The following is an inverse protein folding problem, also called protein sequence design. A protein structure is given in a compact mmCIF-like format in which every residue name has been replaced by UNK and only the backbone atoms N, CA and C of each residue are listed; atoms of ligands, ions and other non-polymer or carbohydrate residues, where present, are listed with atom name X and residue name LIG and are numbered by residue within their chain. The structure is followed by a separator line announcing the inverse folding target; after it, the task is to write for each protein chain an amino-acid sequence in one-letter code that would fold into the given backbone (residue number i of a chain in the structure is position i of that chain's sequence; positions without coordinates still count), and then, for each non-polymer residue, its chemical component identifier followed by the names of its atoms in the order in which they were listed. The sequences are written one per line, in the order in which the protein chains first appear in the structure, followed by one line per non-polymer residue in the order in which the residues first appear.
data_IF_811833885822
#
_entry.id   IF_811833885822
#
_cell.length_a   1.000
_cell.length_b   1.000
_cell.length_c   1.000
_cell.angle_alpha   90.00
_cell.angle_beta   90.00
_cell.angle_gamma   90.00
#
_symmetry.space_group_name_H-M   'P 1'
#
loop_
_entity.id
_entity.type
_entity.pdbx_description
1 polymer ?
#
# COMPACT_ATOMS: atom_id res chain seq x y z
N UNK A 1 84.56 48.72 -19.62
CA UNK A 1 83.63 47.36 -18.83
C UNK A 1 82.04 48.19 -18.27
N UNK A 2 80.76 47.69 -19.09
CA UNK A 2 79.76 48.02 -18.72
C UNK A 2 79.40 49.15 -19.08
N UNK A 3 78.64 48.77 -20.10
CA UNK A 3 77.59 50.16 -20.75
C UNK A 3 76.00 49.60 -20.58
N UNK A 4 75.50 50.43 -19.76
CA UNK A 4 74.17 50.46 -19.03
C UNK A 4 73.24 50.79 -20.50
N UNK A 5 72.06 49.87 -20.95
CA UNK A 5 71.85 50.50 -22.24
C UNK A 5 70.10 49.53 -21.57
N UNK A 6 69.13 51.41 -21.03
CA UNK A 6 67.89 51.13 -20.60
C UNK A 6 66.80 50.52 -22.01
N UNK A 7 66.45 49.50 -21.31
CA UNK A 7 65.18 48.89 -21.94
C UNK A 7 63.94 49.72 -21.54
N UNK A 8 63.74 50.22 -23.16
CA UNK A 8 62.64 50.96 -23.08
C UNK A 8 61.57 49.97 -23.75
N UNK A 9 60.77 49.54 -23.10
CA UNK A 9 59.30 49.23 -24.06
C UNK A 9 59.14 50.05 -25.26
N UNK A 10 58.69 49.29 -26.54
CA UNK A 10 57.62 49.58 -27.12
C UNK A 10 56.07 49.32 -27.25
N UNK A 11 55.30 50.86 -27.10
CA UNK A 11 54.14 50.60 -27.05
C UNK A 11 53.39 50.10 -27.74
N UNK A 12 52.28 49.41 -27.17
CA UNK A 12 51.09 49.15 -27.82
C UNK A 12 50.44 50.10 -29.12
N UNK A 13 49.86 49.47 -30.27
CA UNK A 13 49.22 50.46 -30.87
C UNK A 13 47.95 49.77 -31.06
N UNK A 14 46.77 50.14 -30.69
CA UNK A 14 45.67 49.76 -30.53
C UNK A 14 45.14 49.51 -31.89
N UNK A 15 44.54 48.34 -32.37
CA UNK A 15 43.64 47.33 -33.45
C UNK A 15 42.28 47.85 -32.65
N UNK A 16 41.55 49.03 -32.72
CA UNK A 16 39.71 47.97 -33.20
C UNK A 16 39.71 47.44 -34.18
N UNK A 17 39.49 46.22 -34.27
CA UNK A 17 39.05 44.93 -35.28
C UNK A 17 37.98 44.87 -34.50
N UNK A 18 36.92 44.54 -34.89
CA UNK A 18 35.48 43.92 -34.90
C UNK A 18 35.88 42.54 -35.07
N UNK A 19 36.84 41.85 -34.30
CA UNK A 19 36.78 40.19 -34.22
C UNK A 19 35.36 39.58 -33.68
N UNK A 20 34.98 39.85 -35.09
CA UNK A 20 33.87 38.43 -34.91
C UNK A 20 33.99 37.28 -34.15
N UNK A 21 33.52 36.80 -33.19
CA UNK A 21 34.62 36.11 -32.17
C UNK A 21 34.72 34.69 -33.00
N UNK A 22 35.97 34.21 -33.61
CA UNK A 22 36.38 33.21 -33.99
C UNK A 22 34.86 32.06 -33.57
N UNK A 23 34.22 31.29 -34.05
CA UNK A 23 33.23 30.88 -34.31
C UNK A 23 33.93 29.63 -33.36
N UNK A 24 33.49 28.93 -32.37
CA UNK A 24 33.86 28.66 -31.10
C UNK A 24 34.28 26.77 -32.29
N UNK A 25 35.00 26.26 -31.97
CA UNK A 25 35.29 24.72 -33.31
C UNK A 25 34.26 24.05 -33.05
N UNK A 26 33.31 23.22 -33.72
CA UNK A 26 32.08 22.71 -34.23
C UNK A 26 31.69 21.60 -32.86
N UNK A 27 33.02 21.23 -32.15
CA UNK A 27 32.85 20.34 -30.90
C UNK A 27 32.05 21.34 -29.51
N UNK A 28 32.78 22.47 -29.32
CA UNK A 28 32.35 23.29 -28.06
C UNK A 28 30.88 23.66 -28.48
N UNK A 29 30.56 24.03 -29.48
CA UNK A 29 29.45 24.40 -29.73
C UNK A 29 28.40 23.43 -29.69
N UNK A 30 28.83 21.70 -30.11
CA UNK A 30 28.38 20.40 -29.74
C UNK A 30 28.07 20.56 -28.34
N UNK A 31 29.13 20.50 -27.27
CA UNK A 31 29.04 20.22 -26.05
C UNK A 31 28.24 21.54 -25.38
N UNK A 32 28.10 22.37 -25.41
CA UNK A 32 27.15 23.79 -25.41
C UNK A 32 25.69 23.73 -25.59
N UNK A 33 25.59 22.79 -26.75
CA UNK A 33 23.73 22.03 -26.84
C UNK A 33 24.02 20.44 -26.13
N UNK A 34 24.66 20.05 -26.10
CA UNK A 34 24.16 18.69 -25.37
C UNK A 34 24.76 19.00 -23.58
N UNK A 35 24.95 20.06 -23.18
CA UNK A 35 25.48 20.17 -21.80
C UNK A 35 24.10 20.97 -21.34
N UNK A 36 22.81 21.36 -21.79
CA UNK A 36 21.75 21.89 -21.30
C UNK A 36 20.76 21.20 -21.27
N UNK A 37 20.30 20.67 -20.49
CA UNK A 37 19.17 19.75 -20.35
C UNK A 37 17.92 20.14 -21.00
N UNK A 38 17.09 19.31 -22.06
CA UNK A 38 16.33 19.50 -22.94
C UNK A 38 14.98 20.22 -22.34
N UNK A 39 14.56 21.31 -22.32
CA UNK A 39 13.44 21.98 -21.85
C UNK A 39 12.55 21.23 -22.35
N UNK A 40 11.80 20.14 -22.62
CA UNK A 40 10.50 19.78 -22.88
C UNK A 40 9.21 20.59 -23.07
N UNK A 41 8.80 21.45 -23.67
CA UNK A 41 7.44 22.51 -23.28
C UNK A 41 6.50 21.33 -23.75
N UNK A 42 5.90 20.97 -22.99
CA UNK A 42 4.56 20.13 -23.11
C UNK A 42 3.24 21.29 -23.41
N UNK A 43 2.61 21.21 -25.07
CA UNK A 43 1.60 21.79 -25.39
C UNK A 43 0.98 21.80 -23.84
N UNK A 44 0.64 23.13 -23.57
CA UNK A 44 -1.02 22.97 -22.94
C UNK A 44 -1.69 23.48 -23.59
N UNK A 45 -2.89 21.74 -23.48
CA UNK A 45 -4.14 22.07 -23.97
C UNK A 45 -4.92 23.03 -23.49
N UNK A 46 -5.55 23.86 -23.66
CA UNK A 46 -6.36 24.88 -22.77
C UNK A 46 -8.10 24.19 -22.85
N UNK A 47 -7.89 23.62 -21.57
CA UNK A 47 -9.28 23.24 -21.57
C UNK A 47 -10.70 23.90 -21.67
N UNK A 48 -11.24 23.45 -22.87
CA UNK A 48 -12.69 24.13 -22.94
C UNK A 48 -13.58 23.77 -21.56
N UNK A 49 -14.12 25.06 -20.80
CA UNK A 49 -14.84 24.67 -19.31
C UNK A 49 -16.25 24.09 -20.64
N UNK A 50 -16.95 23.66 -19.58
CA UNK A 50 -18.51 22.89 -20.05
C UNK A 50 -19.00 24.08 -19.30
N UNK A 51 -20.24 24.28 -20.08
CA UNK A 51 -20.88 25.42 -19.49
C UNK A 51 -21.41 25.82 -18.08
N UNK A 52 -21.08 24.64 -17.20
CA UNK A 52 -21.21 23.91 -15.96
C UNK A 52 -20.18 24.41 -15.20
N UNK A 53 -19.08 24.30 -15.77
CA UNK A 53 -17.82 24.82 -15.32
C UNK A 53 -17.87 26.35 -15.08
N UNK A 54 -18.24 26.96 -15.90
CA UNK A 54 -18.19 28.51 -15.92
C UNK A 54 -18.88 29.36 -14.70
N UNK A 55 -17.87 30.03 -14.26
CA UNK A 55 -18.24 30.47 -12.39
C UNK A 55 -19.61 31.71 -13.12
N UNK A 56 -20.56 31.45 -12.24
CA UNK A 56 -21.79 32.17 -12.29
C UNK A 56 -23.69 31.58 -12.25
N UNK A 57 -24.61 31.89 -12.04
CA UNK A 57 -25.76 31.59 -12.16
C UNK A 57 -25.92 31.65 -13.97
N UNK A 58 -26.68 29.94 -14.17
CA UNK A 58 -26.85 30.02 -15.86
C UNK A 58 -27.54 30.70 -16.45
N UNK A 59 -28.08 31.31 -17.58
CA UNK A 59 -28.65 32.40 -18.14
C UNK A 59 -30.11 31.38 -18.26
N UNK A 60 -31.60 32.28 -18.41
CA UNK A 60 -33.01 31.63 -18.81
C UNK A 60 -32.98 30.70 -19.78
N UNK A 61 -32.00 31.07 -20.85
CA UNK A 61 -32.04 29.88 -22.16
C UNK A 61 -31.15 28.75 -21.98
N UNK A 62 -29.72 28.81 -21.27
CA UNK A 62 -29.27 27.46 -20.82
C UNK A 62 -30.32 26.69 -19.69
N UNK A 63 -30.87 27.33 -18.93
CA UNK A 63 -31.70 26.31 -18.32
C UNK A 63 -33.00 25.79 -19.20
N UNK A 64 -33.64 25.88 -20.18
CA UNK A 64 -34.03 25.56 -21.08
C UNK A 64 -33.41 24.40 -21.70
N UNK A 65 -32.08 24.66 -22.26
CA UNK A 65 -31.35 23.64 -22.80
C UNK A 65 -31.20 22.44 -21.83
N UNK A 66 -30.64 22.66 -20.47
CA UNK A 66 -31.12 21.90 -19.12
C UNK A 66 -31.73 21.35 -18.92
N UNK A 67 -33.44 21.46 -19.05
CA UNK A 67 -34.11 20.82 -18.95
C UNK A 67 -34.64 19.94 -19.64
N UNK A 68 -34.38 20.07 -21.20
CA UNK A 68 -34.58 19.27 -22.45
C UNK A 68 -33.24 18.10 -22.23
N UNK A 69 -32.19 18.21 -22.26
CA UNK A 69 -31.32 17.74 -21.80
C UNK A 69 -31.22 16.57 -20.99
N UNK A 70 -31.95 16.86 -19.40
CA UNK A 70 -32.17 16.08 -18.27
C UNK A 70 -33.25 15.45 -18.33
N UNK A 71 -34.29 15.85 -19.29
CA UNK A 71 -35.50 14.94 -19.62
C UNK A 71 -34.87 13.75 -20.39
N UNK A 72 -34.30 14.54 -21.18
CA UNK A 72 -33.82 12.81 -22.09
C UNK A 72 -32.48 12.37 -22.24
N UNK A 73 -31.46 12.22 -21.00
CA UNK A 73 -30.42 11.81 -20.84
C UNK A 73 -30.11 11.33 -19.29
N UNK A 74 -31.20 12.46 -18.23
CA UNK A 74 -31.35 11.76 -16.87
C UNK A 74 -31.70 10.64 -16.35
N UNK A 75 -32.45 10.23 -17.36
CA UNK A 75 -33.22 8.78 -16.87
C UNK A 75 -31.67 8.27 -16.82
N UNK A 76 -31.95 6.81 -16.27
CA UNK A 76 -31.09 5.82 -15.83
C UNK A 76 -31.59 5.11 -17.18
N UNK A 77 -29.74 5.17 -17.74
CA UNK A 77 -30.08 4.45 -18.66
C UNK A 77 -29.72 3.45 -18.40
N UNK A 78 -31.17 2.25 -19.17
CA UNK A 78 -31.47 0.63 -18.98
C UNK A 78 -29.60 -0.11 -19.00
N UNK A 79 -29.35 -0.32 -18.76
CA UNK A 79 -28.38 -1.36 -19.05
C UNK A 79 -29.35 -2.16 -20.25
N UNK A 80 -28.77 -3.03 -21.09
CA UNK A 80 -28.11 -4.06 -21.74
C UNK A 80 -28.12 -5.03 -20.69
N UNK A 81 -29.04 -6.20 -20.37
CA UNK A 81 -28.69 -7.31 -19.64
C UNK A 81 -27.29 -7.61 -20.21
N UNK A 82 -26.34 -8.17 -19.35
CA UNK A 82 -25.22 -8.55 -19.41
C UNK A 82 -25.32 -9.52 -20.54
N UNK A 83 -24.81 -10.15 -21.27
CA UNK A 83 -24.68 -11.28 -22.03
C UNK A 83 -24.26 -12.72 -20.96
N UNK A 84 -24.94 -13.67 -20.57
CA UNK A 84 -24.22 -14.34 -19.97
C UNK A 84 -22.98 -15.01 -20.06
N UNK A 85 -22.40 -14.94 -18.90
CA UNK A 85 -20.80 -14.93 -18.97
C UNK A 85 -21.12 -16.07 -18.55
N UNK A 86 -20.14 -16.88 -20.05
CA UNK A 86 -19.83 -18.56 -20.02
C UNK A 86 -18.73 -18.54 -18.77
N UNK A 87 -19.20 -19.58 -17.46
CA UNK A 87 -18.55 -19.14 -16.82
C UNK A 87 -17.22 -20.89 -17.32
N UNK A 88 -16.12 -20.34 -17.28
CA UNK A 88 -14.95 -21.29 -18.13
C UNK A 88 -14.58 -22.46 -17.31
N UNK A 89 -15.82 -23.10 -16.10
CA UNK A 89 -15.53 -23.80 -15.27
C UNK A 89 -17.14 -25.02 -15.51
N UNK A 90 -17.85 -24.73 -16.17
CA UNK A 90 -19.68 -24.84 -15.90
C UNK A 90 -19.54 -26.55 -16.05
N UNK A 91 -18.02 -27.52 -16.45
CA UNK A 91 -17.92 -28.90 -16.38
C UNK A 91 -17.99 -29.64 -15.12
N UNK A 92 -18.75 -30.32 -15.07
CA UNK A 92 -18.70 -31.06 -13.79
C UNK A 92 -17.77 -31.77 -13.52
N UNK A 93 -16.63 -32.19 -14.03
CA UNK A 93 -15.73 -32.62 -14.20
C UNK A 93 -14.56 -31.92 -13.06
N UNK A 94 -14.39 -30.46 -13.47
CA UNK A 94 -13.62 -29.66 -12.88
C UNK A 94 -13.92 -29.32 -11.36
N UNK A 95 -13.25 -29.11 -10.27
CA UNK A 95 -13.47 -29.05 -9.44
C UNK A 95 -14.10 -27.86 -9.09
N UNK A 96 -14.09 -26.98 -9.45
CA UNK A 96 -14.86 -25.49 -9.22
C UNK A 96 -16.13 -25.20 -10.10
N UNK A 97 -16.47 -26.56 -11.31
CA UNK A 97 -17.94 -26.84 -11.19
C UNK A 97 -18.67 -27.79 -10.69
N UNK A 98 -18.15 -28.48 -9.58
CA UNK A 98 -18.96 -29.42 -9.18
C UNK A 98 -19.38 -28.37 -7.31
N UNK A 99 -21.00 -28.65 -7.38
CA UNK A 99 -21.74 -28.29 -6.62
C UNK A 99 -21.08 -28.77 -5.53
N UNK A 100 -20.71 -27.59 -4.54
CA UNK A 100 -20.28 -28.10 -3.11
C UNK A 100 -21.58 -28.93 -2.63
N UNK A 101 -21.71 -30.47 -2.08
CA UNK A 101 -22.63 -31.42 -1.06
C UNK A 101 -22.63 -30.29 0.40
N UNK A 102 -23.66 -29.45 0.55
CA UNK A 102 -23.52 -28.26 1.80
C UNK A 102 -23.71 -29.72 3.09
N UNK A 103 -22.70 -29.63 3.87
CA UNK A 103 -22.96 -30.68 5.01
C UNK A 103 -24.32 -30.39 6.20
N UNK A 104 -24.53 -31.21 6.57
CA UNK A 104 -26.13 -31.02 7.43
C UNK A 104 -25.86 -30.06 8.37
N UNK A 105 -24.41 -29.37 8.72
CA UNK A 105 -24.17 -28.64 9.40
C UNK A 105 -24.44 -27.23 8.89
N UNK A 106 -24.11 -27.22 7.40
CA UNK A 106 -24.02 -26.14 6.61
C UNK A 106 -25.50 -25.81 6.25
N UNK A 107 -26.29 -26.62 6.30
CA UNK A 107 -28.02 -26.37 6.07
C UNK A 107 -28.50 -25.73 7.18
N UNK A 108 -28.04 -26.53 8.56
CA UNK A 108 -28.42 -25.50 9.76
C UNK A 108 -28.27 -24.27 9.92
N UNK A 109 -26.83 -23.81 9.96
CA UNK A 109 -26.37 -22.72 9.59
C UNK A 109 -26.98 -21.66 9.00
N UNK A 110 -27.57 -21.80 7.64
CA UNK A 110 -28.50 -21.35 6.79
C UNK A 110 -29.51 -20.87 7.28
N UNK A 111 -30.59 -22.00 8.04
CA UNK A 111 -31.73 -22.02 8.70
C UNK A 111 -31.50 -21.03 10.07
N UNK A 112 -30.27 -21.03 10.51
CA UNK A 112 -30.24 -20.51 11.83
C UNK A 112 -29.57 -19.00 11.31
N UNK A 113 -29.06 -18.58 10.14
CA UNK A 113 -29.12 -17.31 9.83
C UNK A 113 -30.08 -16.61 9.44
N UNK A 114 -30.85 -17.41 8.62
CA UNK A 114 -32.42 -17.08 8.03
C UNK A 114 -33.37 -16.67 9.21
N UNK A 115 -33.13 -17.46 10.24
CA UNK A 115 -34.09 -17.26 11.74
C UNK A 115 -34.00 -15.96 12.38
N UNK A 116 -32.26 -15.70 12.64
CA UNK A 116 -31.23 -14.24 12.67
C UNK A 116 -32.11 -13.11 11.89
N UNK A 117 -31.71 -13.06 10.97
CA UNK A 117 -32.27 -11.96 9.76
C UNK A 117 -33.67 -11.46 10.54
N UNK A 118 -35.00 -12.49 11.00
CA UNK A 118 -36.21 -11.97 10.92
C UNK A 118 -36.35 -11.24 12.25
N UNK A 119 -36.61 -10.58 12.64
CA UNK A 119 -36.30 -9.30 13.60
C UNK A 119 -37.10 -9.69 14.83
N UNK A 120 -36.91 -10.33 16.18
CA UNK A 120 -37.64 -10.73 17.23
C UNK A 120 -39.53 -9.91 17.16
N UNK A 121 -40.45 -11.29 17.64
CA UNK A 121 -41.55 -10.28 17.46
C UNK A 121 -42.01 -9.19 18.00
N UNK A 122 -41.33 -8.78 19.03
CA UNK A 122 -41.20 -7.44 20.08
C UNK A 122 -41.05 -6.28 19.45
N UNK A 123 -39.80 -6.69 18.41
CA UNK A 123 -39.73 -5.64 17.60
C UNK A 123 -40.05 -5.16 16.69
N UNK A 124 -41.07 -6.37 15.95
CA UNK A 124 -41.78 -5.76 14.81
C UNK A 124 -42.79 -5.15 15.18
N UNK A 125 -42.81 -3.15 14.58
CA UNK A 125 -43.67 -2.73 14.30
C UNK A 125 -44.15 -2.94 13.09
N UNK A 126 -46.16 -3.09 13.28
CA UNK A 126 -46.67 -3.01 12.42
C UNK A 126 -46.39 -2.02 10.92
N UNK A 127 -45.77 -0.95 11.02
CA UNK A 127 -45.23 -0.26 10.03
C UNK A 127 -44.11 -0.68 9.38
N UNK A 128 -43.30 -1.17 9.98
CA UNK A 128 -42.13 -1.62 9.24
C UNK A 128 -42.01 -2.71 8.64
N UNK A 129 -41.91 -2.63 7.28
CA UNK A 129 -41.60 -3.97 5.71
C UNK A 129 -40.35 -3.73 5.37
N UNK A 130 -39.90 -4.56 5.86
CA UNK A 130 -38.55 -4.76 5.66
C UNK A 130 -38.28 -4.31 3.74
N UNK A 131 -37.83 -3.96 3.20
CA UNK A 131 -37.87 -3.29 1.79
C UNK A 131 -36.36 -3.78 1.43
N UNK A 132 -36.00 -5.09 0.83
CA UNK A 132 -35.19 -5.29 0.76
C UNK A 132 -34.22 -4.41 0.18
N UNK A 133 -32.90 -3.44 0.35
CA UNK A 133 -32.26 -2.89 -0.04
C UNK A 133 -31.50 -3.32 -1.27
N UNK A 134 -31.75 -2.55 -2.24
CA UNK A 134 -31.23 -3.08 -3.72
C UNK A 134 -30.11 -2.80 -3.95
N UNK A 135 -29.08 -3.43 -3.91
CA UNK A 135 -27.75 -3.57 -3.56
C UNK A 135 -27.22 -2.62 -4.62
N UNK A 136 -26.98 -1.29 -4.43
CA UNK A 136 -25.99 -0.27 -4.93
C UNK A 136 -24.57 -0.82 -4.26
N UNK A 137 -23.53 -0.45 -5.24
CA UNK A 137 -22.49 -0.69 -5.52
C UNK A 137 -21.33 -0.10 -4.55
N UNK A 138 -21.51 -0.59 -3.19
CA UNK A 138 -20.77 -0.37 -1.86
C UNK A 138 -19.43 -0.58 -2.12
N UNK A 139 -18.34 0.18 -2.82
CA UNK A 139 -16.99 -0.45 -2.48
C UNK A 139 -16.31 -0.14 -1.20
N UNK A 140 -16.08 -1.50 -0.37
CA UNK A 140 -15.87 -1.96 0.62
C UNK A 140 -14.56 -1.54 0.74
N UNK A 141 -14.28 -0.27 1.08
CA UNK A 141 -13.22 -0.13 1.27
C UNK A 141 -12.49 -0.78 2.75
N UNK A 142 -12.13 -2.03 2.92
CA UNK A 142 -11.41 -2.97 3.79
C UNK A 142 -10.53 -1.74 4.56
N UNK A 143 -11.06 -1.06 5.25
CA UNK A 143 -10.12 -0.61 6.72
C UNK A 143 -9.87 -1.89 7.20
N UNK A 144 -8.66 -1.83 7.74
CA UNK A 144 -8.17 -3.64 7.86
C UNK A 144 -9.04 -4.34 8.71
N UNK A 145 -9.29 -6.00 8.85
CA UNK A 145 -10.57 -6.30 9.91
C UNK A 145 -10.47 -5.54 10.79
N UNK A 146 -11.76 -5.27 11.50
CA UNK A 146 -11.81 -4.48 12.63
C UNK A 146 -11.54 -5.61 13.66
N UNK A 147 -10.67 -4.89 14.97
CA UNK A 147 -9.76 -5.78 15.79
C UNK A 147 -11.09 -6.28 16.47
N UNK A 148 -11.30 -8.30 16.46
CA UNK A 148 -12.03 -8.66 16.47
C UNK A 148 -12.37 -8.68 18.52
N UNK A 149 -13.39 -8.18 18.85
CA UNK A 149 -13.75 -8.12 20.21
C UNK A 149 -13.48 -9.40 20.43
N UNK A 150 -12.24 -10.04 21.36
CA UNK A 150 -11.80 -11.25 22.00
C UNK A 150 -13.65 -11.38 22.31
N UNK A 151 -13.63 -12.34 21.60
CA UNK A 151 -15.24 -13.15 22.07
C UNK A 151 -14.76 -14.03 23.23
N UNK A 152 -15.35 -13.02 24.98
CA UNK A 152 -14.81 -13.11 25.96
C UNK A 152 -14.03 -14.52 26.42
N UNK A 153 -12.79 -14.42 26.35
CA UNK A 153 -11.78 -16.33 27.03
C UNK A 153 -13.09 -16.73 27.60
N UNK A 154 -13.57 -17.93 26.53
CA UNK A 154 -15.09 -19.27 27.05
C UNK A 154 -14.54 -19.65 28.52
N UNK A 155 -13.57 -19.40 29.05
CA UNK A 155 -12.90 -20.03 30.46
C UNK A 155 -13.38 -18.73 31.40
N UNK A 156 -14.50 -18.96 32.23
CA UNK A 156 -14.91 -18.10 33.82
C UNK A 156 -13.33 -18.00 34.20
N UNK A 157 -12.86 -16.68 34.67
CA UNK A 157 -11.33 -16.40 34.92
C UNK A 157 -11.62 -17.28 36.52
N UNK A 158 -10.16 -17.56 36.72
CA UNK A 158 -10.48 -17.97 38.41
C UNK A 158 -10.85 -16.25 39.18
N UNK A 159 -12.28 -16.91 40.00
CA UNK A 159 -12.43 -16.32 41.18
C UNK A 159 -10.90 -16.26 42.15
N UNK A 160 -10.45 -14.97 42.37
CA UNK A 160 -9.58 -14.70 43.17
C UNK A 160 -9.97 -13.70 44.20
N UNK A 161 -9.57 -13.81 45.76
CA UNK A 161 -9.98 -13.28 47.09
C UNK A 161 -10.01 -11.72 46.40
N UNK A 162 -10.80 -10.78 47.22
CA UNK A 162 -10.47 -8.95 47.32
C UNK A 162 -8.80 -8.96 47.84
N UNK A 163 -8.55 -9.60 49.20
CA UNK A 163 -7.54 -9.46 49.68
C UNK A 163 -7.02 -10.87 50.09
N UNK A 164 -5.47 -11.04 50.14
CA UNK A 164 -4.83 -12.66 51.33
C UNK A 164 -4.72 -12.12 52.46
N UNK A 165 -4.60 -13.00 53.14
CA UNK A 165 -4.60 -12.60 54.66
C UNK A 165 -3.28 -12.57 55.12
N UNK A 166 -2.28 -13.46 54.25
CA UNK A 166 -0.67 -13.06 54.55
C UNK A 166 0.12 -13.54 52.96
N UNK A 167 0.87 -13.31 52.88
CA UNK A 167 1.56 -13.67 51.39
C UNK A 167 1.91 -14.82 51.34
N UNK A 168 1.78 -16.13 51.72
CA UNK A 168 2.19 -17.45 51.87
C UNK A 168 1.02 -17.55 51.23
N UNK A 169 -0.23 -17.30 51.51
CA UNK A 169 -1.24 -18.42 51.10
C UNK A 169 -1.35 -17.35 49.95
N UNK A 170 -1.07 -15.99 49.37
CA UNK A 170 -1.33 -15.85 47.95
C UNK A 170 -0.03 -16.33 47.03
N UNK A 171 1.05 -16.73 47.50
CA UNK A 171 2.30 -17.16 46.56
C UNK A 171 1.50 -18.53 46.50
N UNK A 172 0.80 -19.00 47.42
CA UNK A 172 0.56 -20.57 47.64
C UNK A 172 -0.54 -20.65 46.17
N UNK A 173 -1.99 -19.83 46.39
CA UNK A 173 -2.57 -19.66 45.68
C UNK A 173 -2.58 -19.21 43.98
N UNK A 174 -1.36 -18.35 43.50
CA UNK A 174 -0.41 -18.16 42.64
C UNK A 174 0.10 -19.40 42.19
N UNK A 175 0.67 -19.81 42.98
CA UNK A 175 1.33 -21.53 42.08
C UNK A 175 0.42 -22.31 42.06
N UNK A 176 -1.03 -22.49 42.95
CA UNK A 176 -1.71 -23.78 42.20
C UNK A 176 -2.44 -23.61 41.58
N UNK A 177 -2.80 -22.17 41.03
CA UNK A 177 -3.42 -21.45 40.01
C UNK A 177 -3.09 -22.00 38.67
N UNK A 178 -3.85 -23.12 38.36
CA UNK A 178 -4.39 -23.50 36.57
C UNK A 178 -4.91 -23.25 35.74
N UNK A 179 -4.52 -22.50 34.70
CA UNK A 179 -5.52 -22.51 33.75
C UNK A 179 -5.72 -23.88 33.24
N UNK A 180 -7.16 -24.30 32.30
CA UNK A 180 -7.16 -25.32 31.54
C UNK A 180 -6.58 -25.17 30.19
N UNK A 181 -5.83 -25.79 29.66
CA UNK A 181 -4.83 -25.34 28.18
C UNK A 181 -5.34 -25.72 27.75
N UNK A 182 -6.01 -25.26 26.24
CA UNK A 182 -6.41 -25.36 25.49
C UNK A 182 -5.69 -26.79 24.72
N UNK A 183 -5.91 -28.00 24.17
CA UNK A 183 -5.57 -28.62 23.39
C UNK A 183 -4.70 -28.10 21.97
N UNK A 184 -5.43 -27.13 21.19
CA UNK A 184 -4.39 -26.55 20.59
C UNK A 184 -3.80 -25.87 20.77
N UNK A 185 -3.61 -25.43 22.17
CA UNK A 185 -2.25 -24.20 22.48
C UNK A 185 -1.17 -25.16 22.82
N UNK A 186 -1.20 -26.82 23.48
CA UNK A 186 -0.52 -27.77 23.29
C UNK A 186 0.25 -28.07 22.06
N UNK A 187 -0.18 -27.68 20.75
CA UNK A 187 0.12 -28.46 19.38
C UNK A 187 1.03 -26.70 18.82
N UNK A 188 0.95 -25.64 19.44
CA UNK A 188 1.19 -24.31 19.19
C UNK A 188 2.57 -24.70 19.09
N UNK A 189 3.28 -24.94 17.87
CA UNK A 189 4.69 -24.35 17.93
C UNK A 189 5.13 -22.47 17.46
N UNK A 190 6.14 -22.34 18.42
CA UNK A 190 6.86 -21.26 18.43
C UNK A 190 6.92 -20.68 17.11
N UNK A 191 6.38 -19.50 17.10
CA UNK A 191 6.77 -18.82 15.51
C UNK A 191 8.22 -18.39 15.51
N UNK A 192 8.83 -18.35 14.05
CA UNK A 192 10.31 -18.50 13.50
C UNK A 192 10.92 -17.17 14.69
N UNK A 193 10.37 -16.23 14.45
CA UNK A 193 10.50 -14.91 15.00
C UNK A 193 10.87 -15.10 16.76
N UNK A 194 9.98 -15.74 17.25
CA UNK A 194 9.72 -15.90 18.81
C UNK A 194 10.95 -16.88 18.41
N UNK A 195 11.35 -17.78 17.98
CA UNK A 195 12.67 -18.81 18.07
C UNK A 195 13.76 -17.85 18.28
N UNK A 196 14.13 -17.00 17.21
CA UNK A 196 14.87 -16.11 16.97
C UNK A 196 15.67 -14.80 18.17
N UNK A 197 14.14 -14.44 18.75
CA UNK A 197 14.15 -13.66 19.87
C UNK A 197 14.48 -14.62 21.06
N UNK A 198 14.26 -15.75 20.84
CA UNK A 198 14.62 -16.41 22.32
C UNK A 198 16.10 -16.87 22.49
N UNK A 199 17.05 -17.12 20.92
CA UNK A 199 18.34 -17.21 21.39
C UNK A 199 18.99 -16.30 22.05
N UNK A 200 19.84 -16.94 23.03
CA UNK A 200 20.74 -16.46 23.29
C UNK A 200 21.11 -14.78 22.74
N UNK A 201 21.79 -13.79 23.24
CA UNK A 201 22.47 -13.24 22.10
C UNK A 201 23.73 -13.54 22.69
N UNK A 202 24.76 -14.12 21.49
CA UNK A 202 26.26 -14.37 21.72
C UNK A 202 26.69 -13.16 21.57
N UNK A 203 27.47 -12.59 22.23
CA UNK A 203 28.12 -11.21 22.27
C UNK A 203 29.59 -11.76 22.31
N UNK A 204 30.38 -11.32 21.55
CA UNK A 204 31.78 -11.24 22.02
C UNK A 204 32.42 -10.77 23.37
N UNK A 205 33.49 -11.35 23.71
CA UNK A 205 33.83 -11.20 25.37
C UNK A 205 33.93 -9.45 24.98
N UNK A 206 33.93 -9.05 26.56
CA UNK A 206 33.84 -7.47 27.12
C UNK A 206 35.21 -7.41 27.74
N UNK A 207 36.01 -6.73 26.78
CA UNK A 207 36.35 -5.60 26.19
C UNK A 207 36.78 -6.61 24.97
N UNK A 208 36.42 -6.22 23.73
CA UNK A 208 36.34 -6.82 22.75
C UNK A 208 38.04 -6.40 22.28
N UNK A 209 39.16 -7.64 22.06
CA UNK A 209 40.56 -7.74 21.58
C UNK A 209 40.53 -6.70 20.14
N UNK A 210 40.09 -6.71 19.58
CA UNK A 210 39.53 -5.90 18.08
C UNK A 210 39.04 -4.93 17.64
N UNK A 211 39.15 -3.92 17.14
CA UNK A 211 37.72 -3.22 16.93
C UNK A 211 36.56 -3.73 16.52
N UNK A 212 35.22 -3.71 16.70
CA UNK A 212 34.15 -4.54 15.56
C UNK A 212 34.21 -3.83 14.24
N UNK A 213 34.83 -4.36 13.56
CA UNK A 213 34.01 -3.42 11.97
C UNK A 213 32.80 -3.39 11.71
N UNK A 214 32.20 -2.32 11.04
CA UNK A 214 31.03 -1.58 11.02
C UNK A 214 30.25 -2.45 10.31
N UNK A 215 29.31 -2.64 10.96
CA UNK A 215 27.97 -3.92 10.38
C UNK A 215 27.68 -3.71 9.06
N UNK A 216 28.46 -4.30 8.02
CA UNK A 216 27.57 -4.39 6.67
C UNK A 216 26.33 -4.18 6.35
N UNK A 217 25.04 -3.73 6.71
CA UNK A 217 23.45 -3.57 6.12
C UNK A 217 23.47 -4.72 5.48
N UNK A 218 22.49 -5.72 5.64
CA UNK A 218 22.24 -6.16 4.30
C UNK A 218 21.42 -5.70 3.16
N UNK A 219 20.61 -5.42 2.25
CA UNK A 219 20.25 -5.11 0.75
C UNK A 219 19.36 -4.41 1.80
N UNK A 220 18.04 -5.34 1.90
CA UNK A 220 16.74 -4.76 2.83
C UNK A 220 17.02 -3.71 4.06
N UNK A 221 17.73 -4.15 4.81
CA UNK A 221 18.31 -2.76 5.70
C UNK A 221 19.05 -1.65 6.18
N UNK A 222 19.24 -1.41 4.30
CA UNK A 222 19.46 -0.12 4.09
C UNK A 222 18.74 0.90 3.83
N UNK A 223 18.99 2.07 4.62
CA UNK A 223 17.97 3.00 4.93
C UNK A 223 18.13 3.75 3.66
N UNK A 224 16.75 4.45 3.56
CA UNK A 224 16.42 4.90 2.04
C UNK A 224 16.81 6.16 2.44
N UNK A 225 17.35 6.84 0.65
CA UNK A 225 18.55 7.79 0.61
C UNK A 225 17.48 9.03 1.18
N UNK A 226 18.49 10.04 2.30
CA UNK A 226 17.69 11.42 2.52
C UNK A 226 16.59 12.16 1.86
N UNK A 227 17.21 12.25 0.41
CA UNK A 227 16.65 13.03 -0.66
C UNK A 227 15.24 12.55 -1.35
N UNK A 228 15.13 10.99 -0.83
CA UNK A 228 14.03 10.64 -1.89
C UNK A 228 12.70 10.05 -0.91
N UNK A 229 11.42 10.46 -2.23
CA UNK A 229 10.48 10.69 -1.41
C UNK A 229 9.63 9.11 -0.87
N UNK A 230 10.29 7.90 -0.81
CA UNK A 230 10.27 6.79 -0.16
C UNK A 230 9.84 6.53 1.18
N UNK A 231 8.70 6.11 1.72
CA UNK A 231 8.60 5.57 3.01
C UNK A 231 9.60 4.56 3.45
N UNK A 232 10.18 4.42 4.56
CA UNK A 232 10.78 3.27 5.06
C UNK A 232 10.15 1.74 4.06
N UNK A 233 9.15 1.59 4.37
CA UNK A 233 8.25 0.80 3.24
C UNK A 233 8.17 0.77 1.96
N UNK A 234 8.14 1.88 1.77
CA UNK A 234 8.13 1.98 0.41
C UNK A 234 9.72 1.53 -0.13
N UNK A 235 10.66 2.30 0.13
CA UNK A 235 11.95 1.67 0.12
C UNK A 235 12.74 0.62 -0.37
N UNK A 236 11.78 -0.46 0.89
CA UNK A 236 11.99 -2.03 1.26
C UNK A 236 11.27 -2.66 0.06
N UNK A 237 10.10 -2.29 -0.70
CA UNK A 237 9.87 -3.08 -1.75
C UNK A 237 10.35 -2.40 -3.04
N UNK A 238 11.26 -0.92 -3.13
CA UNK A 238 12.00 -1.06 -3.71
C UNK A 238 13.05 -1.80 -4.03
N UNK A 239 13.83 -2.09 -2.99
CA UNK A 239 15.31 -2.19 -3.21
C UNK A 239 14.55 -4.41 -3.25
N UNK A 240 13.69 -4.59 -3.15
CA UNK A 240 13.09 -6.49 -3.17
C UNK A 240 13.11 -6.10 -4.51
N UNK A 241 12.46 -5.39 -5.34
CA UNK A 241 11.80 -5.00 -6.92
C UNK A 241 13.84 -4.99 -7.27
N UNK A 242 14.58 -4.31 -7.08
CA UNK A 242 15.92 -4.63 -7.77
C UNK A 242 16.38 -5.47 -7.52
N UNK A 243 16.71 -6.51 -6.25
CA UNK A 243 17.19 -7.70 -6.45
C UNK A 243 16.37 -8.28 -7.15
N UNK A 244 14.95 -8.67 -7.32
CA UNK A 244 14.34 -9.34 -8.23
C UNK A 244 14.61 -9.22 -9.60
N UNK A 245 14.86 -7.57 -10.23
CA UNK A 245 14.80 -7.51 -11.12
C UNK A 245 16.57 -7.79 -11.77
N UNK A 246 17.56 -7.93 -10.32
CA UNK A 246 19.46 -8.25 -10.93
C UNK A 246 19.42 -9.63 -11.12
N UNK A 247 18.40 -10.40 -10.89
CA UNK A 247 18.91 -11.55 -10.94
C UNK A 247 18.14 -12.62 -12.14
N UNK A 248 19.00 -13.49 -13.43
CA UNK A 248 19.28 -13.44 -14.38
C UNK A 248 17.14 -14.07 -15.25
N UNK A 249 17.07 -13.70 -16.12
CA UNK A 249 16.30 -14.08 -16.93
C UNK A 249 15.71 -15.37 -17.28
N UNK A 250 16.51 -16.31 -17.02
CA UNK A 250 16.06 -17.87 -16.96
C UNK A 250 15.62 -18.51 -15.80
N UNK A 251 14.22 -18.15 -15.42
CA UNK A 251 13.18 -18.65 -14.65
C UNK A 251 12.35 -19.34 -15.03
N UNK A 252 12.32 -20.99 -15.35
CA UNK A 252 11.00 -21.22 -15.07
C UNK A 252 10.00 -20.99 -13.96
N UNK A 253 8.92 -20.72 -14.00
CA UNK A 253 7.87 -20.69 -12.80
C UNK A 253 7.53 -19.67 -11.95
N UNK A 254 7.94 -18.59 -12.44
CA UNK A 254 7.23 -17.33 -10.93
C UNK A 254 6.79 -16.20 -11.57
N UNK A 255 5.82 -16.32 -12.56
CA UNK A 255 5.17 -14.56 -12.97
C UNK A 255 3.47 -15.00 -12.46
N UNK A 256 3.82 -16.03 -11.32
CA UNK A 256 2.44 -16.03 -10.37
C UNK A 256 2.33 -14.86 -9.20
N UNK A 257 3.26 -14.34 -8.67
CA UNK A 257 3.57 -13.32 -7.71
C UNK A 257 3.02 -11.98 -7.65
N UNK A 258 2.88 -11.50 -9.24
CA UNK A 258 2.91 -10.39 -9.73
C UNK A 258 1.17 -9.81 -10.65
N UNK A 259 0.40 -10.51 -10.49
CA UNK A 259 -0.65 -10.36 -10.51
C UNK A 259 -1.47 -9.93 -8.90
#
# INVERSE_FOLDING_TARGET
MGDQEDFKLPQVPGGKGDASPAEPPSWVAWVERNSKPRVRVRPKVVRELTPWQKAGPMKKKDWKHFYQWASTKAMPKEQPEPPPMEIPCEADYLPCGKQRQADEDDLDMGEKMEQLSIPLERRQRKKYQPIPPSITYNPMIVWGQQPHLDKGRPFKPPEKPCCFPNSDIEDEFWATLRFPVRKAALKGRPTARIISLARPKVMPPWPPHCPLPEKALAPLDVPPPKRKKFTPQGWRMHQIRLIYLSKPISRREFEYFYM
#
